data_IF_126179949018
#
_entry.id   IF_126179949018
#
_cell.length_a   1.000
_cell.length_b   1.000
_cell.length_c   1.000
_cell.angle_alpha   90.00
_cell.angle_beta   90.00
_cell.angle_gamma   90.00
#
_symmetry.space_group_name_H-M   'P 1'
#
loop_
_entity.id
_entity.type
_entity.pdbx_description
1 polymer ?
#
# COMPACT_ATOMS: atom_id res chain seq x y z
N UNK A 1 18.14 42.49 8.10
CA UNK A 1 17.54 42.79 9.40
C UNK A 1 18.60 41.73 9.64
N UNK A 2 18.51 40.53 9.53
CA UNK A 2 19.68 39.27 9.80
C UNK A 2 20.70 39.62 10.02
N UNK A 3 21.23 39.72 8.53
CA UNK A 3 22.80 39.94 7.93
C UNK A 3 23.13 41.38 8.29
N UNK A 4 21.93 42.42 8.97
CA UNK A 4 22.90 43.67 9.25
C UNK A 4 23.19 43.00 10.92
N UNK A 5 22.51 42.36 11.71
CA UNK A 5 22.57 42.11 13.28
C UNK A 5 23.66 40.96 13.60
N UNK A 6 24.18 40.80 12.36
CA UNK A 6 25.52 40.04 12.16
C UNK A 6 25.26 38.34 12.59
N UNK A 7 23.75 38.11 12.84
CA UNK A 7 23.44 36.41 12.65
C UNK A 7 23.35 35.74 11.46
N UNK A 8 23.78 34.56 11.45
CA UNK A 8 23.56 33.36 10.46
C UNK A 8 22.40 32.94 10.81
N UNK A 9 21.80 32.05 9.98
CA UNK A 9 20.59 31.58 9.64
C UNK A 9 21.05 29.73 10.80
N UNK A 10 22.37 29.74 11.36
CA UNK A 10 23.00 28.63 11.88
C UNK A 10 22.28 28.81 13.42
N UNK A 11 22.45 30.25 14.03
CA UNK A 11 22.61 30.50 15.18
C UNK A 11 20.91 30.91 15.95
N UNK A 12 20.49 30.79 14.26
CA UNK A 12 18.90 31.76 14.63
C UNK A 12 18.07 29.90 14.88
N UNK A 13 18.73 29.14 14.21
CA UNK A 13 18.18 27.73 13.91
C UNK A 13 18.42 26.83 15.54
N UNK A 14 20.01 27.73 16.64
CA UNK A 14 20.21 26.83 17.29
C UNK A 14 19.55 27.69 18.86
N UNK A 15 18.80 28.74 18.21
CA UNK A 15 18.12 29.76 19.39
C UNK A 15 16.24 29.06 19.70
N UNK A 16 15.45 27.88 18.37
CA UNK A 16 15.30 27.43 18.58
C UNK A 16 15.07 26.18 18.04
N UNK A 17 15.93 25.19 18.35
CA UNK A 17 16.30 24.14 18.55
C UNK A 17 15.62 23.55 16.70
N UNK A 18 15.63 24.56 16.03
CA UNK A 18 15.69 23.53 14.26
C UNK A 18 16.90 23.21 13.70
N UNK A 19 16.50 22.53 12.63
CA UNK A 19 17.86 22.25 11.62
C UNK A 19 17.46 22.71 10.20
N UNK A 20 17.79 24.51 9.85
CA UNK A 20 17.97 24.67 8.66
C UNK A 20 16.46 25.41 8.44
N UNK A 21 15.44 25.44 9.01
CA UNK A 21 14.62 26.38 8.83
C UNK A 21 14.45 27.73 9.06
N UNK A 22 15.63 28.50 9.68
CA UNK A 22 15.39 29.68 10.01
C UNK A 22 15.72 30.58 8.49
N UNK A 23 16.12 30.23 7.19
CA UNK A 23 16.75 30.91 6.26
C UNK A 23 15.42 30.63 5.63
N UNK A 24 13.87 30.56 5.64
CA UNK A 24 12.68 30.18 5.11
C UNK A 24 12.18 31.65 5.72
N UNK A 25 12.54 31.85 7.21
CA UNK A 25 12.05 33.14 7.54
C UNK A 25 12.78 34.75 7.76
N UNK A 26 14.14 34.30 6.63
CA UNK A 26 14.74 35.46 7.28
C UNK A 26 15.37 35.70 5.93
N UNK A 27 15.36 35.04 4.37
CA UNK A 27 15.63 35.34 3.42
C UNK A 27 14.41 35.73 2.18
N UNK A 28 14.94 36.52 1.54
CA UNK A 28 14.29 36.67 0.38
C UNK A 28 14.22 35.54 -0.85
N UNK A 29 14.89 34.70 -0.42
CA UNK A 29 15.30 33.38 -1.24
C UNK A 29 13.84 32.34 -1.47
N UNK A 30 14.36 31.27 -2.55
CA UNK A 30 13.28 30.64 -2.65
C UNK A 30 12.52 29.49 -0.98
N UNK A 31 11.16 29.99 -1.44
CA UNK A 31 10.27 29.27 0.07
C UNK A 31 10.24 29.96 0.98
N UNK A 32 9.79 31.25 1.04
CA UNK A 32 9.69 31.81 2.44
C UNK A 32 8.37 31.81 3.16
N UNK A 33 8.65 31.53 4.38
CA UNK A 33 7.88 31.29 5.27
C UNK A 33 7.68 31.74 6.55
N UNK A 34 6.46 31.79 7.30
CA UNK A 34 6.22 32.69 8.17
C UNK A 34 5.91 32.07 9.27
N UNK A 35 6.99 32.31 10.33
CA UNK A 35 6.95 31.40 11.50
C UNK A 35 5.89 31.53 12.58
N UNK A 36 5.75 30.67 13.12
CA UNK A 36 4.69 30.53 14.62
C UNK A 36 4.21 31.90 15.56
N UNK A 37 3.48 32.14 15.95
CA UNK A 37 2.79 32.91 16.66
C UNK A 37 3.69 33.33 18.06
N UNK A 38 3.82 31.81 18.47
CA UNK A 38 4.76 31.86 19.72
C UNK A 38 6.49 31.80 19.54
N UNK A 39 6.98 31.76 17.95
CA UNK A 39 8.35 32.22 17.87
C UNK A 39 8.52 33.93 17.18
N UNK A 40 7.53 34.19 17.27
CA UNK A 40 7.80 35.60 17.08
C UNK A 40 8.76 36.58 18.23
N UNK A 41 7.78 36.56 19.09
CA UNK A 41 8.65 37.41 19.99
C UNK A 41 10.38 37.22 20.53
N UNK A 42 10.86 35.89 20.08
CA UNK A 42 11.91 35.62 20.12
C UNK A 42 13.02 35.50 19.09
N UNK A 43 11.83 35.74 17.68
CA UNK A 43 12.90 36.08 16.63
C UNK A 43 13.13 37.72 16.20
N UNK A 44 12.16 38.34 16.62
CA UNK A 44 12.21 39.62 16.58
C UNK A 44 13.20 40.03 17.77
N UNK A 45 13.21 39.66 18.80
CA UNK A 45 14.43 40.03 19.98
C UNK A 45 15.69 39.63 19.27
N UNK A 46 15.87 38.41 18.64
CA UNK A 46 17.57 37.99 18.10
C UNK A 46 17.52 38.90 16.94
N UNK A 47 16.34 39.55 16.18
CA UNK A 47 17.04 40.54 15.59
C UNK A 47 17.17 41.68 15.51
N UNK A 48 16.80 42.38 16.70
CA UNK A 48 16.90 43.29 17.33
C UNK A 48 16.00 44.67 16.64
N UNK A 49 14.88 44.33 16.90
CA UNK A 49 13.46 44.74 16.43
C UNK A 49 12.59 45.03 17.26
N UNK A 50 12.51 46.13 17.94
CA UNK A 50 11.94 46.81 18.91
C UNK A 50 10.32 47.25 18.58
N UNK A 51 10.20 47.41 17.82
CA UNK A 51 8.98 48.01 17.16
C UNK A 51 8.92 47.14 15.98
N UNK A 52 7.48 46.51 15.48
CA UNK A 52 7.13 46.40 14.01
C UNK A 52 5.98 47.02 14.13
N UNK A 53 6.39 47.47 12.46
CA UNK A 53 5.39 48.93 12.07
C UNK A 53 3.87 47.62 11.80
N UNK A 54 3.36 48.81 12.05
CA UNK A 54 1.13 48.60 12.81
C UNK A 54 1.08 47.37 11.03
N UNK A 55 1.65 48.15 9.97
CA UNK A 55 0.78 47.14 8.99
C UNK A 55 1.66 45.78 8.60
N UNK A 56 2.66 45.70 9.39
CA UNK A 56 3.25 44.19 9.14
C UNK A 56 2.75 43.25 10.36
N UNK A 57 2.80 44.13 11.58
CA UNK A 57 2.00 43.63 12.87
C UNK A 57 0.46 43.10 12.49
N UNK A 58 -0.08 43.94 11.82
CA UNK A 58 -1.51 43.41 11.38
C UNK A 58 -1.53 42.33 10.43
N UNK A 59 -1.32 42.37 9.44
CA UNK A 59 -0.93 41.66 8.87
C UNK A 59 -0.52 40.04 9.29
N UNK A 60 0.64 40.17 9.95
CA UNK A 60 0.99 38.55 10.95
C UNK A 60 -0.08 38.43 11.73
N UNK A 61 -1.08 39.05 12.41
CA UNK A 61 -1.80 38.61 13.38
C UNK A 61 -3.23 38.41 12.52
N UNK A 62 -3.48 39.02 11.38
CA UNK A 62 -4.32 38.57 10.58
C UNK A 62 -4.08 36.70 9.88
N UNK A 63 -2.66 36.30 9.41
CA UNK A 63 -2.20 35.39 8.30
C UNK A 63 -2.13 34.63 9.78
N UNK A 64 -1.65 34.35 11.00
CA UNK A 64 -1.87 33.59 12.44
C UNK A 64 -3.07 33.42 12.54
N UNK A 65 -4.04 34.09 12.65
CA UNK A 65 -5.69 33.95 13.05
C UNK A 65 -6.47 33.32 12.16
N UNK A 66 -5.89 33.12 10.54
CA UNK A 66 -6.49 32.28 9.55
C UNK A 66 -5.63 31.40 9.21
N UNK A 67 -4.77 30.92 9.93
CA UNK A 67 -3.93 29.71 9.50
C UNK A 67 -5.20 28.70 10.06
N UNK A 68 -4.85 27.39 8.97
CA UNK A 68 -5.76 26.53 9.21
C UNK A 68 -6.94 26.63 9.05
N UNK A 69 -7.63 28.17 8.56
CA UNK A 69 -9.36 28.47 7.96
C UNK A 69 -8.76 28.54 6.27
N UNK A 70 -10.06 28.19 5.43
CA UNK A 70 -10.09 28.62 4.02
C UNK A 70 -10.41 29.77 4.02
N UNK A 71 -8.98 30.65 3.25
CA UNK A 71 -9.06 31.90 3.13
C UNK A 71 -10.05 32.53 2.45
N UNK A 72 -10.95 34.19 2.68
CA UNK A 72 -11.82 34.39 1.67
C UNK A 72 -12.18 33.94 0.29
N UNK A 73 -10.67 33.84 -0.41
CA UNK A 73 -11.01 33.42 -2.01
C UNK A 73 -11.60 32.29 -2.18
N UNK A 74 -11.87 31.36 -1.13
CA UNK A 74 -12.31 29.73 -1.25
C UNK A 74 -13.89 30.18 -1.11
N UNK A 75 -14.29 30.70 -0.28
CA UNK A 75 -15.93 31.32 0.25
C UNK A 75 -16.15 31.99 -0.90
N UNK A 76 -15.76 32.80 -1.86
CA UNK A 76 -15.81 33.78 -3.24
C UNK A 76 -15.99 32.54 -4.38
N UNK A 77 -15.53 31.39 -4.09
CA UNK A 77 -15.45 30.56 -5.39
C UNK A 77 -17.18 29.87 -5.22
N UNK A 78 -17.52 29.39 -6.90
CA UNK A 78 -18.66 29.33 -7.15
C UNK A 78 -19.13 27.46 -6.72
N UNK A 79 -20.41 27.81 -5.93
CA UNK A 79 -20.45 25.97 -5.78
C UNK A 79 -20.81 25.47 -7.16
N UNK A 80 -20.02 24.11 -7.25
CA UNK A 80 -20.13 23.92 -8.63
C UNK A 80 -20.51 22.27 -8.39
N UNK A 81 -21.34 21.97 -7.15
CA UNK A 81 -21.91 20.98 -6.98
C UNK A 81 -21.71 20.70 -5.31
N UNK A 82 -22.46 19.63 -5.28
CA UNK A 82 -22.07 18.69 -3.95
C UNK A 82 -21.65 17.10 -3.77
N UNK A 83 -21.20 16.61 -2.95
CA UNK A 83 -21.07 15.77 -2.52
C UNK A 83 -21.47 14.94 -1.34
N UNK A 84 -22.48 13.72 -1.76
CA UNK A 84 -23.06 13.55 -1.23
C UNK A 84 -22.40 12.12 -0.76
N UNK A 85 -21.98 11.80 0.10
CA UNK A 85 -21.18 10.21 1.21
C UNK A 85 -21.98 10.15 2.47
N UNK A 86 -21.76 8.77 2.35
CA UNK A 86 -22.18 7.81 3.52
C UNK A 86 -20.74 8.41 4.40
N UNK A 87 -21.88 8.34 5.91
CA UNK A 87 -20.74 8.91 6.80
C UNK A 87 -19.83 7.72 7.96
N UNK A 88 -18.77 8.50 8.30
CA UNK A 88 -18.03 7.30 8.45
C UNK A 88 -18.73 5.67 9.62
N UNK A 89 -18.51 4.78 9.36
CA UNK A 89 -18.96 4.32 10.60
C UNK A 89 -19.93 3.23 10.29
N UNK A 90 -20.61 2.82 8.86
CA UNK A 90 -21.94 2.22 9.28
C UNK A 90 -21.42 1.06 7.94
N UNK A 91 -22.17 -0.06 8.47
CA UNK A 91 -22.28 -1.31 7.32
C UNK A 91 -22.73 -0.97 6.37
N UNK A 92 -22.71 -2.43 5.11
CA UNK A 92 -23.05 -2.71 4.17
C UNK A 92 -24.17 -3.40 4.33
N UNK A 93 -25.59 -3.13 4.45
CA UNK A 93 -26.85 -4.27 4.72
C UNK A 93 -26.65 -4.83 3.53
N UNK A 94 -26.63 -5.70 2.85
CA UNK A 94 -26.71 -6.54 1.76
C UNK A 94 -28.07 -7.00 1.47
N UNK A 95 -29.07 -6.88 2.38
CA UNK A 95 -30.62 -7.16 1.86
C UNK A 95 -31.54 -5.85 1.55
N UNK A 96 -31.35 -4.53 1.89
CA UNK A 96 -32.07 -3.40 1.40
C UNK A 96 -31.15 -2.40 0.57
N UNK A 97 -29.88 -1.94 0.70
CA UNK A 97 -29.47 -1.15 -0.60
C UNK A 97 -29.86 0.45 -0.09
N UNK A 98 -30.19 0.75 1.17
CA UNK A 98 -30.88 2.11 1.91
C UNK A 98 -29.44 2.72 2.85
N UNK A 99 -28.76 3.27 2.00
CA UNK A 99 -27.85 4.49 3.06
C UNK A 99 -28.30 5.20 4.41
N UNK A 100 -28.16 4.88 5.02
CA UNK A 100 -28.61 6.24 6.43
C UNK A 100 -27.47 6.59 6.38
N UNK A 101 -27.88 7.98 6.58
CA UNK A 101 -27.34 9.11 7.14
C UNK A 101 -26.17 9.85 5.85
N UNK A 102 -26.32 10.99 4.79
CA UNK A 102 -25.54 11.63 3.61
C UNK A 102 -24.69 12.52 4.82
N UNK A 103 -23.56 12.79 4.81
CA UNK A 103 -22.78 14.01 4.61
C UNK A 103 -22.53 14.43 3.48
N UNK A 104 -23.30 15.70 3.27
CA UNK A 104 -23.07 16.47 2.10
C UNK A 104 -21.86 17.82 2.50
N UNK A 105 -20.64 17.38 1.14
CA UNK A 105 -19.34 18.38 1.43
C UNK A 105 -19.63 19.18 -0.49
N UNK A 106 -19.54 20.11 0.05
CA UNK A 106 -19.83 21.72 -1.05
C UNK A 106 -18.32 21.59 -1.90
N UNK A 107 -18.51 20.99 -3.28
CA UNK A 107 -17.62 21.23 -4.15
C UNK A 107 -17.57 22.82 -4.99
N UNK A 108 -15.89 23.37 -4.97
CA UNK A 108 -15.97 24.71 -5.69
C UNK A 108 -14.66 24.23 -6.13
N UNK A 109 -14.53 23.69 -7.30
CA UNK A 109 -13.43 23.17 -8.02
C UNK A 109 -13.33 23.96 -9.72
N UNK A 110 -14.41 24.73 -9.73
CA UNK A 110 -14.36 25.29 -11.22
C UNK A 110 -12.66 26.30 -11.01
N UNK A 111 -11.90 26.51 -12.45
CA UNK A 111 -10.91 26.57 -12.82
C UNK A 111 -10.87 28.72 -12.01
N UNK A 112 -9.92 28.69 -11.48
CA UNK A 112 -10.23 30.29 -10.84
C UNK A 112 -9.16 31.14 -11.81
N UNK A 113 -8.38 31.09 -12.78
CA UNK A 113 -7.48 31.44 -13.62
C UNK A 113 -7.44 30.97 -15.04
N UNK A 114 -6.83 31.92 -15.70
CA UNK A 114 -6.56 31.32 -17.12
C UNK A 114 -5.81 30.09 -17.29
N UNK A 115 -4.81 30.19 -16.86
CA UNK A 115 -3.85 28.66 -16.44
C UNK A 115 -4.57 27.67 -16.18
N UNK A 116 -5.31 28.08 -15.25
CA UNK A 116 -5.92 26.80 -14.42
C UNK A 116 -7.46 26.19 -15.16
N UNK A 117 -7.95 26.74 -15.96
CA UNK A 117 -8.99 26.31 -16.97
C UNK A 117 -8.22 26.02 -18.17
N UNK A 118 -6.93 26.24 -18.65
CA UNK A 118 -6.21 25.85 -19.57
C UNK A 118 -5.96 24.27 -19.32
N UNK A 119 -5.63 23.87 -18.26
CA UNK A 119 -5.47 22.80 -17.37
C UNK A 119 -6.47 21.99 -17.08
N UNK A 120 -7.57 22.63 -17.05
CA UNK A 120 -8.39 21.20 -16.26
C UNK A 120 -8.84 19.91 -17.45
N UNK A 121 -8.95 19.17 -15.51
CA UNK A 121 -9.02 18.17 -16.49
C UNK A 121 -7.39 17.22 -16.45
N UNK A 122 -6.37 17.81 -16.28
CA UNK A 122 -4.80 17.22 -16.70
C UNK A 122 -4.17 16.69 -15.35
N UNK A 123 -4.25 15.84 -14.99
CA UNK A 123 -2.84 15.36 -14.04
C UNK A 123 -1.95 15.23 -13.74
N UNK A 124 -1.32 14.46 -12.55
CA UNK A 124 0.15 14.47 -12.75
C UNK A 124 0.35 12.77 -12.64
N UNK A 125 -0.33 11.97 -12.54
CA UNK A 125 -0.06 10.75 -12.68
C UNK A 125 -1.55 10.11 -12.97
N UNK A 126 -1.21 8.69 -13.38
CA UNK A 126 -2.35 7.89 -13.28
C UNK A 126 -2.46 6.67 -12.10
N UNK A 127 -3.48 5.95 -11.42
CA UNK A 127 -3.88 5.56 -10.92
C UNK A 127 -2.40 4.02 -11.05
N UNK A 128 -1.56 4.38 -10.18
CA UNK A 128 -0.52 2.72 -10.46
C UNK A 128 -1.12 1.53 -10.50
N UNK A 129 -1.44 0.97 -11.76
CA UNK A 129 -2.18 0.01 -11.74
C UNK A 129 -1.00 -1.78 -12.12
N UNK A 130 0.19 -1.65 -12.60
CA UNK A 130 1.06 -2.33 -12.39
C UNK A 130 2.43 -2.16 -11.40
N UNK A 131 2.91 -3.17 -10.73
CA UNK A 131 4.49 -3.28 -9.95
C UNK A 131 4.81 -4.22 -10.78
N UNK A 132 6.13 -3.93 -10.93
CA UNK A 132 6.95 -4.81 -11.82
C UNK A 132 7.98 -5.29 -11.00
N UNK A 133 7.97 -6.60 -11.10
CA UNK A 133 9.70 -7.39 -10.04
C UNK A 133 10.42 -7.62 -11.20
N UNK A 134 11.41 -7.74 -10.78
CA UNK A 134 12.71 -8.00 -11.89
C UNK A 134 13.63 -8.74 -10.62
N UNK A 135 13.99 -10.12 -11.29
CA UNK A 135 14.64 -11.24 -10.94
C UNK A 135 15.96 -11.26 -11.50
N UNK A 136 17.16 -10.96 -10.55
CA UNK A 136 18.61 -10.41 -11.11
C UNK A 136 19.01 -11.73 -10.62
N UNK A 137 19.91 -12.83 -11.44
CA UNK A 137 20.48 -13.71 -10.85
C UNK A 137 21.74 -13.46 -11.51
N UNK A 138 22.81 -14.55 -10.90
CA UNK A 138 24.18 -14.53 -11.24
C UNK A 138 24.15 -15.36 -13.11
N UNK A 139 25.33 -15.13 -14.08
CA UNK A 139 24.86 -15.76 -15.11
C UNK A 139 25.40 -17.11 -14.54
N UNK A 140 24.51 -18.31 -16.05
CA UNK A 140 24.86 -19.05 -15.70
C UNK A 140 26.40 -19.75 -16.11
N UNK A 141 27.24 -20.55 -14.83
CA UNK A 141 28.13 -21.33 -15.83
C UNK A 141 27.97 -22.11 -15.37
N UNK A 142 28.15 -22.84 -16.02
CA UNK A 142 28.14 -24.99 -15.84
C UNK A 142 26.41 -24.96 -16.18
N UNK A 143 26.42 -25.41 -14.69
CA UNK A 143 24.97 -26.43 -14.56
C UNK A 143 24.53 -25.62 -13.23
N UNK A 144 22.85 -25.40 -13.45
CA UNK A 144 22.19 -24.72 -12.04
C UNK A 144 22.71 -25.23 -10.89
N UNK A 145 22.79 -26.71 -10.50
CA UNK A 145 23.04 -27.02 -9.51
C UNK A 145 24.67 -26.31 -9.08
N UNK A 146 25.78 -26.14 -9.41
CA UNK A 146 27.12 -25.80 -9.73
C UNK A 146 26.86 -24.47 -9.41
N UNK A 147 26.22 -23.75 -10.23
CA UNK A 147 25.54 -22.21 -10.14
C UNK A 147 25.41 -22.04 -8.64
N UNK A 148 24.43 -22.82 -8.19
CA UNK A 148 23.80 -22.44 -6.45
C UNK A 148 24.86 -22.77 -5.89
N UNK A 149 25.29 -23.90 -5.85
CA UNK A 149 26.44 -24.64 -4.62
C UNK A 149 27.54 -23.29 -4.56
N UNK A 150 28.32 -22.81 -5.58
CA UNK A 150 29.25 -21.17 -5.70
C UNK A 150 28.54 -20.12 -5.18
N UNK A 151 26.85 -19.67 -5.55
CA UNK A 151 26.94 -18.24 -5.42
C UNK A 151 25.70 -18.87 -4.38
N UNK A 152 25.54 -19.81 -3.88
CA UNK A 152 24.14 -19.71 -2.75
C UNK A 152 22.70 -19.59 -2.79
N UNK A 153 22.73 -18.92 -4.33
CA UNK A 153 21.72 -18.36 -4.72
C UNK A 153 21.17 -18.69 -6.25
N UNK A 154 20.35 -18.82 -6.75
CA UNK A 154 19.70 -18.25 -8.07
C UNK A 154 18.91 -19.68 -8.89
N UNK A 155 18.36 -21.04 -7.85
CA UNK A 155 17.45 -21.69 -8.12
C UNK A 155 15.80 -20.67 -7.39
N UNK A 156 14.86 -20.99 -7.52
CA UNK A 156 13.56 -20.83 -7.38
C UNK A 156 13.17 -22.40 -6.37
N UNK A 157 12.32 -21.50 -5.34
CA UNK A 157 11.55 -22.76 -4.48
C UNK A 157 10.35 -23.44 -5.29
N UNK A 158 10.49 -23.74 -6.49
CA UNK A 158 8.61 -24.11 -7.12
C UNK A 158 7.81 -24.28 -6.14
N UNK A 159 8.33 -25.88 -5.73
CA UNK A 159 7.90 -26.61 -5.32
C UNK A 159 7.03 -26.13 -4.00
N UNK A 160 7.37 -25.33 -2.70
CA UNK A 160 6.91 -24.53 -2.14
C UNK A 160 5.99 -23.77 -2.64
N UNK A 161 5.98 -23.22 -3.73
CA UNK A 161 5.03 -22.69 -4.23
C UNK A 161 4.26 -22.61 -5.37
N UNK A 162 4.02 -24.16 -5.61
CA UNK A 162 2.81 -24.65 -6.02
C UNK A 162 1.68 -24.18 -6.00
N UNK A 163 0.31 -23.65 -6.83
CA UNK A 163 -0.65 -23.75 -6.71
C UNK A 163 -1.86 -24.83 -6.24
N UNK A 164 -2.13 -25.32 -5.39
CA UNK A 164 -2.69 -26.10 -5.27
C UNK A 164 -4.26 -26.25 -6.13
N UNK A 165 -4.53 -27.30 -6.89
CA UNK A 165 -5.86 -27.45 -7.23
C UNK A 165 -7.02 -26.82 -6.42
N UNK A 166 -8.08 -26.03 -6.95
CA UNK A 166 -9.32 -25.37 -6.77
C UNK A 166 -10.40 -26.27 -6.41
N UNK A 167 -10.51 -27.71 -6.92
CA UNK A 167 -11.07 -28.67 -6.10
C UNK A 167 -10.57 -30.43 -6.83
N UNK A 168 -11.20 -31.64 -6.50
CA UNK A 168 -10.69 -32.63 -6.80
C UNK A 168 -11.55 -32.90 -8.88
N UNK A 169 -12.43 -32.22 -9.34
CA UNK A 169 -12.99 -31.78 -10.50
C UNK A 169 -12.04 -30.99 -11.63
N UNK A 170 -11.11 -30.09 -10.74
CA UNK A 170 -10.22 -29.21 -11.23
C UNK A 170 -8.92 -30.34 -11.85
N UNK A 171 -8.75 -30.94 -10.27
CA UNK A 171 -7.48 -31.97 -10.89
C UNK A 171 -8.14 -32.42 -11.86
N UNK A 172 -9.08 -33.64 -11.93
CA UNK A 172 -9.98 -34.22 -12.93
C UNK A 172 -9.50 -33.85 -14.46
N UNK A 173 -10.04 -32.78 -14.23
CA UNK A 173 -10.23 -31.93 -15.69
C UNK A 173 -8.60 -31.54 -16.13
N UNK A 174 -7.65 -31.38 -15.26
CA UNK A 174 -5.83 -31.47 -15.19
C UNK A 174 -5.71 -32.89 -15.93
N UNK A 175 -5.86 -33.40 -14.96
CA UNK A 175 -5.31 -35.32 -16.11
C UNK A 175 -6.25 -35.48 -17.25
N UNK A 176 -7.04 -35.02 -17.73
CA UNK A 176 -7.98 -35.31 -18.78
C UNK A 176 -7.89 -34.89 -20.01
N UNK A 177 -6.42 -33.86 -19.64
CA UNK A 177 -5.42 -32.91 -20.60
C UNK A 177 -4.65 -32.93 -20.97
N UNK A 178 -3.94 -33.81 -19.71
CA UNK A 178 -2.58 -33.97 -19.96
C UNK A 178 -2.52 -35.53 -19.52
N UNK A 179 -3.08 -36.51 -20.07
CA UNK A 179 -2.99 -37.85 -19.65
C UNK A 179 -1.77 -38.72 -19.38
N UNK A 180 -0.96 -38.00 -19.34
CA UNK A 180 0.40 -38.75 -19.03
C UNK A 180 0.64 -39.99 -20.42
N UNK A 181 1.67 -39.94 -20.63
CA UNK A 181 1.90 -41.51 -21.64
C UNK A 181 2.82 -42.26 -21.18
N UNK A 182 3.00 -43.34 -21.14
CA UNK A 182 3.29 -44.87 -21.09
C UNK A 182 4.60 -45.06 -21.07
N UNK A 183 4.91 -44.68 -22.42
CA UNK A 183 5.49 -44.61 -23.48
C UNK A 183 6.96 -43.53 -22.93
N UNK A 184 8.56 -44.27 -22.97
CA UNK A 184 9.63 -43.27 -22.79
C UNK A 184 9.68 -42.85 -23.84
N UNK A 185 9.86 -40.95 -23.98
CA UNK A 185 10.05 -40.37 -24.55
C UNK A 185 12.03 -39.42 -24.97
N UNK A 186 12.37 -40.18 -25.87
CA UNK A 186 13.95 -39.36 -26.66
C UNK A 186 13.69 -37.88 -26.73
N UNK A 187 14.23 -37.19 -26.12
CA UNK A 187 14.45 -35.67 -26.39
C UNK A 187 15.56 -35.10 -27.02
N UNK A 188 16.23 -34.60 -27.72
CA UNK A 188 17.43 -34.34 -28.50
C UNK A 188 18.15 -32.87 -27.23
N UNK A 189 17.00 -32.44 -26.19
CA UNK A 189 17.41 -31.54 -25.33
C UNK A 189 18.09 -32.08 -24.30
N UNK A 190 17.32 -33.40 -23.97
CA UNK A 190 16.89 -34.17 -22.75
C UNK A 190 17.36 -35.45 -22.36
N UNK A 191 17.68 -36.32 -23.73
CA UNK A 191 18.58 -37.80 -23.98
C UNK A 191 17.15 -39.08 -24.07
N UNK A 192 17.74 -40.00 -24.52
CA UNK A 192 16.83 -41.13 -24.58
C UNK A 192 15.99 -41.48 -23.54
N UNK A 193 15.15 -42.61 -23.66
CA UNK A 193 14.40 -43.44 -22.88
C UNK A 193 13.82 -42.71 -21.18
N UNK A 194 13.45 -41.37 -21.21
CA UNK A 194 13.28 -40.88 -20.47
C UNK A 194 11.28 -41.48 -19.91
N UNK A 195 10.85 -41.48 -18.50
CA UNK A 195 9.94 -42.14 -18.41
C UNK A 195 9.00 -40.26 -18.51
N UNK A 196 8.39 -40.11 -19.22
CA UNK A 196 7.63 -38.64 -19.26
C UNK A 196 6.52 -38.44 -18.02
N UNK A 197 6.73 -37.05 -17.57
CA UNK A 197 6.37 -36.79 -16.75
C UNK A 197 5.07 -37.40 -15.91
N UNK A 198 5.21 -37.79 -14.90
CA UNK A 198 3.24 -38.09 -14.01
C UNK A 198 2.92 -36.77 -13.95
N UNK A 199 1.67 -36.87 -14.38
CA UNK A 199 0.77 -35.52 -13.47
C UNK A 199 1.50 -35.25 -12.52
N UNK A 200 2.45 -34.02 -11.84
CA UNK A 200 2.02 -33.97 -10.68
C UNK A 200 1.09 -33.36 -9.93
N UNK A 201 0.67 -34.22 -8.96
CA UNK A 201 -0.56 -33.68 -8.31
C UNK A 201 -0.31 -32.71 -7.10
N UNK A 202 0.77 -32.46 -6.94
CA UNK A 202 1.10 -31.37 -5.99
C UNK A 202 0.78 -29.59 -6.14
N UNK A 203 0.04 -29.86 -7.45
CA UNK A 203 -0.35 -28.60 -7.84
C UNK A 203 0.03 -28.23 -9.10
N UNK A 204 0.21 -26.85 -9.49
CA UNK A 204 0.38 -26.08 -10.70
C UNK A 204 1.55 -25.52 -10.28
N UNK A 205 2.40 -25.33 -11.08
CA UNK A 205 3.22 -24.45 -11.48
C UNK A 205 2.89 -22.98 -11.12
N UNK A 206 3.83 -21.71 -10.34
CA UNK A 206 3.42 -20.80 -10.39
C UNK A 206 3.60 -19.53 -11.51
N UNK A 207 2.60 -19.11 -11.56
CA UNK A 207 2.60 -17.99 -12.63
C UNK A 207 3.91 -16.82 -12.65
N UNK A 208 4.34 -15.92 -13.04
CA UNK A 208 5.07 -15.14 -13.59
C UNK A 208 4.27 -13.69 -13.39
N UNK A 209 3.13 -14.36 -13.47
CA UNK A 209 1.93 -12.80 -13.27
C UNK A 209 0.81 -13.08 -12.13
N UNK A 210 0.83 -12.55 -11.16
CA UNK A 210 0.13 -11.93 -10.02
C UNK A 210 -1.41 -10.95 -10.06
N UNK A 211 -2.50 -11.43 -9.55
CA UNK A 211 -3.43 -10.81 -9.91
C UNK A 211 -3.84 -10.39 -8.62
N UNK A 212 -4.81 -9.18 -8.59
CA UNK A 212 -5.76 -9.05 -7.51
C UNK A 212 -6.85 -9.75 -8.04
N UNK A 213 -7.97 -9.84 -6.89
CA UNK A 213 -8.87 -10.50 -6.71
C UNK A 213 -10.00 -9.77 -8.01
N UNK A 214 -10.17 -8.45 -7.95
CA UNK A 214 -11.07 -7.99 -8.89
C UNK A 214 -10.82 -8.41 -10.64
N UNK A 215 -9.52 -8.40 -10.39
CA UNK A 215 -9.20 -8.25 -11.96
C UNK A 215 -9.21 -10.07 -12.24
N UNK A 216 -9.14 -11.20 -11.16
CA UNK A 216 -8.93 -12.20 -11.01
C UNK A 216 -10.24 -13.09 -11.88
N UNK A 217 -11.44 -12.18 -10.75
CA UNK A 217 -12.54 -12.62 -11.21
C UNK A 217 -12.75 -11.59 -12.49
N UNK A 218 -12.64 -10.80 -12.72
CA UNK A 218 -12.93 -10.24 -14.15
C UNK A 218 -12.46 -11.15 -15.55
N UNK A 219 -11.26 -11.52 -15.71
CA UNK A 219 -10.61 -12.69 -16.11
C UNK A 219 -11.21 -14.23 -16.07
N UNK A 220 -11.61 -14.56 -14.82
CA UNK A 220 -12.64 -15.85 -15.29
C UNK A 220 -13.75 -15.72 -16.01
N UNK A 221 -14.20 -14.34 -15.46
CA UNK A 221 -15.50 -14.47 -16.18
C UNK A 221 -15.41 -14.46 -18.12
N UNK A 222 -14.56 -14.09 -18.23
CA UNK A 222 -13.84 -13.57 -20.00
C UNK A 222 -13.32 -14.94 -20.18
N UNK A 223 -12.98 -15.81 -19.29
CA UNK A 223 -12.44 -17.19 -19.78
C UNK A 223 -12.95 -18.44 -18.95
N UNK A 224 -14.26 -18.93 -19.08
CA UNK A 224 -15.03 -19.70 -18.32
C UNK A 224 -14.47 -20.70 -18.51
N UNK A 225 -13.76 -21.60 -19.76
CA UNK A 225 -13.08 -22.54 -19.97
C UNK A 225 -11.34 -22.81 -19.34
N UNK A 226 -10.86 -21.93 -18.96
CA UNK A 226 -9.44 -21.72 -18.73
C UNK A 226 -8.78 -20.83 -17.37
N UNK A 227 -10.17 -20.25 -16.79
CA UNK A 227 -9.73 -19.50 -15.42
C UNK A 227 -8.70 -18.99 -15.22
N UNK A 228 -8.54 -17.41 -14.07
CA UNK A 228 -8.26 -16.59 -13.62
C UNK A 228 -7.17 -17.71 -12.62
N UNK A 229 -8.26 -18.46 -11.64
CA UNK A 229 -7.54 -19.23 -10.96
C UNK A 229 -5.77 -19.95 -11.53
N UNK A 230 -5.59 -19.87 -12.68
CA UNK A 230 -3.78 -20.01 -13.30
C UNK A 230 -2.96 -19.07 -12.34
N UNK A 231 -3.50 -17.90 -11.94
CA UNK A 231 -2.73 -17.05 -11.82
C UNK A 231 -2.48 -17.25 -9.75
N UNK A 232 -1.35 -16.38 -9.28
CA UNK A 232 -1.20 -15.88 -8.01
C UNK A 232 -2.05 -14.94 -7.99
N UNK A 233 -3.30 -15.01 -6.67
CA UNK A 233 -3.88 -13.98 -6.25
C UNK A 233 -3.38 -13.36 -4.78
N UNK A 234 -3.57 -12.75 -4.48
CA UNK A 234 -2.83 -11.58 -3.21
C UNK A 234 -3.78 -10.29 -3.21
N UNK A 235 -4.89 -9.89 -2.35
CA UNK A 235 -5.39 -8.92 -2.22
C UNK A 235 -4.33 -7.73 -1.84
N UNK A 236 -5.35 -6.45 -1.38
CA UNK A 236 -4.39 -5.50 -0.89
C UNK A 236 -4.55 -5.63 0.80
N UNK A 237 -3.33 -5.13 1.90
CA UNK A 237 -3.29 -5.32 2.88
C UNK A 237 -4.57 -4.36 3.42
N UNK A 238 -5.27 -5.64 4.32
CA UNK A 238 -6.85 -4.52 5.53
C UNK A 238 -6.17 -4.07 6.27
N UNK A 239 -7.13 -2.72 6.72
CA UNK A 239 -6.41 -1.52 7.79
C UNK A 239 -5.82 -2.90 8.94
N UNK A 240 -6.18 -3.96 9.38
CA UNK A 240 -6.47 -4.49 10.39
C UNK A 240 -4.83 -5.11 9.91
N UNK A 241 -4.71 -5.93 8.61
CA UNK A 241 -2.92 -6.19 8.69
C UNK A 241 -2.06 -5.02 8.42
N UNK A 242 -2.65 -3.76 7.50
CA UNK A 242 -1.76 -2.42 7.72
C UNK A 242 -1.42 -1.95 9.62
N UNK A 243 -2.10 -2.27 10.34
CA UNK A 243 -1.87 -1.94 11.87
C UNK A 243 -1.40 -2.43 12.89
N UNK A 244 -1.21 -3.79 12.36
CA UNK A 244 -1.04 -5.17 13.41
C UNK A 244 0.27 -5.02 13.94
N UNK A 245 0.47 -5.12 14.90
CA UNK A 245 1.77 -4.35 16.15
C UNK A 245 2.25 -3.08 16.29
N UNK A 246 0.97 -2.21 15.99
CA UNK A 246 1.39 -0.37 15.72
C UNK A 246 0.35 -0.20 16.68
N UNK A 247 -0.60 -0.77 17.56
CA UNK A 247 -1.37 -0.64 18.23
C UNK A 247 -1.08 0.61 19.03
N UNK A 248 0.04 0.37 19.93
CA UNK A 248 0.46 1.22 21.00
C UNK A 248 0.93 2.44 19.95
N UNK A 249 1.31 2.76 19.04
CA UNK A 249 1.72 3.91 18.15
C UNK A 249 0.30 5.10 17.69
N UNK A 250 1.28 6.26 18.71
CA UNK A 250 0.42 7.73 18.36
C UNK A 250 -0.04 7.45 16.40
N UNK A 251 -1.60 7.69 16.26
CA UNK A 251 -2.00 7.61 14.96
C UNK A 251 -1.73 9.25 14.57
N UNK A 252 -0.38 9.04 13.22
CA UNK A 252 -0.49 9.84 12.59
C UNK A 252 -1.27 10.14 11.14
N UNK A 253 -1.35 11.37 10.59
CA UNK A 253 -1.80 11.36 9.22
C UNK A 253 -1.56 10.45 8.44
N UNK A 254 -1.87 10.11 7.37
CA UNK A 254 -1.49 8.56 6.29
C UNK A 254 -1.12 9.69 4.85
N UNK A 255 -0.87 11.21 5.15
CA UNK A 255 -0.41 12.16 4.16
C UNK A 255 -0.34 13.21 4.94
N UNK A 256 1.39 13.27 5.16
CA UNK A 256 1.82 14.22 5.94
C UNK A 256 2.17 15.49 5.21
N UNK A 257 2.20 15.65 3.81
CA UNK A 257 2.06 17.00 3.48
C UNK A 257 0.63 17.64 3.37
N UNK A 258 -0.60 16.98 3.56
CA UNK A 258 -1.69 17.71 3.59
C UNK A 258 -2.05 18.56 4.97
N UNK A 259 -2.30 19.50 5.26
CA UNK A 259 -2.59 20.41 5.88
C UNK A 259 -3.89 20.08 6.50
N UNK A 260 -4.46 20.11 7.89
CA UNK A 260 -5.74 19.75 8.54
C UNK A 260 -6.51 20.66 7.98
N UNK A 261 -7.68 19.89 7.06
CA UNK A 261 -8.53 20.79 6.73
C UNK A 261 -7.77 21.01 5.22
N UNK A 262 -6.99 21.01 4.96
CA UNK A 262 -6.99 20.97 3.33
C UNK A 262 -8.04 20.46 2.37
N UNK A 263 -8.16 21.17 1.13
CA UNK A 263 -9.33 21.16 0.39
C UNK A 263 -9.33 19.61 -0.83
N UNK A 264 -8.30 19.17 -0.79
CA UNK A 264 -7.80 18.01 -1.56
C UNK A 264 -8.66 16.52 -0.59
N UNK A 265 -8.71 16.58 0.57
CA UNK A 265 -9.03 15.02 1.19
C UNK A 265 -10.29 14.58 0.18
N UNK A 266 -10.67 15.26 -0.14
CA UNK A 266 -11.83 14.29 -0.84
C UNK A 266 -11.06 13.75 -2.69
N UNK A 267 -10.28 14.29 -3.14
CA UNK A 267 -9.60 14.21 -4.37
C UNK A 267 -8.91 13.07 -4.70
N UNK A 268 -9.40 12.13 -5.93
CA UNK A 268 -8.88 11.02 -6.85
C UNK A 268 -7.31 10.92 -6.10
N UNK A 269 -6.56 12.21 -6.99
CA UNK A 269 -5.47 12.82 -6.93
C UNK A 269 -4.60 12.51 -6.09
N UNK A 270 -4.81 12.91 -4.53
CA UNK A 270 -4.75 12.60 -3.17
C UNK A 270 -5.00 11.19 -2.63
N UNK A 271 -4.82 10.41 -3.32
CA UNK A 271 -5.59 9.17 -3.05
C UNK A 271 -6.75 8.87 -2.36
N UNK A 272 -8.20 8.76 -3.24
CA UNK A 272 -9.16 8.99 -2.50
C UNK A 272 -9.19 8.05 -1.82
N UNK A 273 -9.94 8.36 -0.18
CA UNK A 273 -9.61 7.75 1.16
C UNK A 273 -8.90 7.85 2.31
N UNK A 274 -7.63 8.28 1.99
CA UNK A 274 -6.84 8.41 2.72
C UNK A 274 -6.86 9.42 3.92
N UNK A 275 -8.36 9.59 4.23
CA UNK A 275 -8.37 11.04 5.31
C UNK A 275 -8.28 10.46 7.00
N UNK A 276 -7.96 9.49 7.35
CA UNK A 276 -7.47 9.01 8.52
C UNK A 276 -6.39 9.08 9.10
N UNK A 277 -5.82 9.44 10.32
CA UNK A 277 -5.00 9.05 11.18
C UNK A 277 -4.87 7.91 11.25
N UNK A 278 -3.67 7.26 11.38
CA UNK A 278 -3.55 5.84 11.80
C UNK A 278 -1.79 5.61 12.39
N UNK A 279 -1.95 4.39 12.85
CA UNK A 279 -0.84 4.05 14.29
C UNK A 279 0.62 3.62 12.71
N UNK A 280 -0.26 2.65 11.73
CA UNK A 280 0.57 2.82 10.68
C UNK A 280 -0.12 3.91 9.46
N UNK A 281 0.90 4.62 9.36
CA UNK A 281 0.55 5.74 8.42
C UNK A 281 0.80 5.95 7.21
N UNK A 282 2.05 4.79 7.00
CA UNK A 282 2.89 4.79 5.59
C UNK A 282 1.91 4.37 4.51
N UNK A 283 2.47 5.29 3.50
CA UNK A 283 1.57 5.36 2.50
C UNK A 283 1.02 3.89 1.40
N UNK A 284 2.37 3.21 1.07
CA UNK A 284 2.53 2.31 0.39
C UNK A 284 3.09 0.67 1.05
N UNK A 285 2.47 0.44 1.86
CA UNK A 285 2.30 -0.71 2.93
C UNK A 285 1.90 -2.24 1.70
N UNK A 286 3.06 -2.97 1.57
CA UNK A 286 2.50 -3.95 1.06
C UNK A 286 2.06 -4.98 1.56
N UNK A 287 1.33 -6.09 0.68
CA UNK A 287 0.80 -7.25 1.43
C UNK A 287 1.66 -8.62 2.06
N UNK A 288 1.59 -8.48 3.27
CA UNK A 288 2.57 -10.03 4.07
C UNK A 288 2.60 -11.43 3.08
N UNK A 289 0.84 -11.42 2.81
CA UNK A 289 0.97 -13.00 1.52
C UNK A 289 1.30 -13.04 0.31
N UNK A 290 1.43 -11.83 -0.25
CA UNK A 290 2.37 -11.22 -1.59
C UNK A 290 4.05 -11.77 -1.01
N UNK A 291 4.63 -10.93 0.24
CA UNK A 291 6.01 -10.94 0.41
C UNK A 291 6.28 -12.03 0.96
N UNK A 292 5.37 -12.64 1.79
CA UNK A 292 5.56 -14.64 2.04
C UNK A 292 6.20 -15.50 0.62
N UNK A 293 5.35 -14.89 0.14
CA UNK A 293 5.38 -16.09 -1.35
C UNK A 293 6.67 -15.22 -2.11
N UNK A 294 7.12 -14.32 -2.04
CA UNK A 294 8.25 -14.20 -2.97
C UNK A 294 9.34 -14.27 -1.86
N UNK A 295 9.30 -14.27 -0.32
CA UNK A 295 10.26 -14.78 0.32
C UNK A 295 10.70 -16.25 -0.02
N UNK A 296 9.58 -16.78 0.18
CA UNK A 296 9.62 -18.55 0.33
C UNK A 296 10.38 -18.70 -0.99
N UNK A 297 9.85 -17.86 -2.26
CA UNK A 297 10.26 -18.65 -3.94
C UNK A 297 11.63 -18.40 -4.00
N UNK A 298 12.23 -17.32 -3.54
CA UNK A 298 13.78 -16.83 -3.72
C UNK A 298 14.75 -17.02 -2.62
N UNK A 299 14.15 -17.26 -1.49
CA UNK A 299 15.15 -17.17 -0.26
C UNK A 299 15.89 -19.07 0.14
N UNK A 300 16.55 -19.50 0.01
CA UNK A 300 17.35 -20.61 0.67
C UNK A 300 16.92 -20.85 1.74
N UNK A 301 16.37 -21.94 2.68
CA UNK A 301 16.29 -22.09 4.05
C UNK A 301 17.29 -21.84 4.49
N UNK A 302 17.01 -21.22 5.80
CA UNK A 302 18.24 -20.38 6.89
C UNK A 302 19.00 -19.01 5.70
N UNK A 303 18.29 -18.71 4.91
CA UNK A 303 18.91 -17.63 4.32
C UNK A 303 17.89 -16.36 4.87
N UNK A 304 19.28 -15.38 4.41
CA UNK A 304 18.43 -13.80 5.18
C UNK A 304 18.38 -13.15 3.22
N UNK A 305 16.80 -12.24 4.04
CA UNK A 305 16.01 -11.57 3.33
C UNK A 305 16.84 -10.27 3.77
N UNK A 306 17.28 -9.40 2.56
CA UNK A 306 17.27 -7.91 2.35
C UNK A 306 16.45 -6.93 1.73
N UNK A 307 15.83 -6.21 3.17
CA UNK A 307 15.58 -5.26 2.37
C UNK A 307 16.00 -3.55 2.21
N UNK A 308 16.04 -2.85 1.46
CA UNK A 308 16.61 -1.86 1.27
C UNK A 308 15.41 -0.91 1.28
N UNK A 309 14.17 -0.35 1.27
CA UNK A 309 13.85 0.38 1.48
C UNK A 309 12.40 -0.08 2.24
N UNK A 310 12.86 -0.83 3.62
CA UNK A 310 11.84 -1.34 4.55
C UNK A 310 10.63 -0.89 4.16
N UNK A 311 10.52 0.45 4.20
CA UNK A 311 9.31 1.07 4.85
C UNK A 311 8.55 0.85 5.77
N UNK A 312 7.12 0.16 6.00
CA UNK A 312 6.42 -0.43 7.16
C UNK A 312 6.85 -1.65 7.64
N UNK A 313 7.95 -2.46 6.63
CA UNK A 313 8.31 -3.34 7.47
C UNK A 313 7.73 -4.69 6.58
N UNK A 314 6.98 -4.72 5.87
CA UNK A 314 5.99 -5.99 4.98
C UNK A 314 7.16 -6.83 4.95
N UNK A 315 8.10 -6.83 4.50
CA UNK A 315 8.96 -7.67 3.98
C UNK A 315 9.47 -8.60 4.90
N UNK A 316 9.86 -7.53 5.96
CA UNK A 316 10.31 -8.27 7.33
C UNK A 316 9.26 -9.24 7.86
N UNK A 317 8.38 -8.88 8.19
CA UNK A 317 6.88 -9.62 8.43
C UNK A 317 7.02 -10.82 7.98
N UNK A 318 6.82 -11.07 6.61
CA UNK A 318 6.71 -11.86 6.01
C UNK A 318 8.29 -12.78 6.12
N UNK A 319 9.16 -12.82 5.84
CA UNK A 319 10.86 -13.39 6.10
C UNK A 319 10.74 -13.77 6.98
N UNK A 320 10.15 -13.27 8.81
CA UNK A 320 9.85 -13.89 9.98
C UNK A 320 8.98 -15.23 9.89
N UNK A 321 7.94 -14.79 9.70
CA UNK A 321 6.67 -15.77 9.64
C UNK A 321 7.06 -16.90 8.40
N UNK A 322 8.50 -16.54 7.74
CA UNK A 322 8.60 -18.37 7.04
C UNK A 322 10.04 -18.32 7.19
N UNK A 323 10.25 -18.06 8.76
CA UNK A 323 11.32 -18.70 9.11
C UNK A 323 12.65 -18.61 8.69
N UNK A 324 13.06 -17.28 7.94
CA UNK A 324 14.03 -16.32 7.40
C UNK A 324 15.19 -15.38 8.30
N UNK A 325 16.09 -15.07 7.99
CA UNK A 325 16.41 -14.08 9.03
C UNK A 325 16.15 -12.64 8.10
N UNK A 326 16.15 -11.19 8.79
CA UNK A 326 15.65 -10.39 8.03
C UNK A 326 16.53 -9.35 8.41
N UNK A 327 17.23 -8.46 7.17
CA UNK A 327 18.07 -7.22 7.34
C UNK A 327 17.04 -5.71 6.77
N UNK A 328 16.46 -4.98 7.28
CA UNK A 328 15.79 -3.74 6.59
C UNK A 328 16.79 -2.64 7.12
N UNK A 329 16.37 -1.92 5.80
CA UNK A 329 17.23 -0.56 5.64
C UNK A 329 16.01 0.37 5.48
N UNK A 330 15.58 1.41 6.70
CA UNK A 330 14.92 2.70 5.79
C UNK A 330 15.65 3.89 6.77
N UNK A 331 15.29 4.70 5.85
CA UNK A 331 15.82 6.01 6.02
C UNK A 331 14.94 7.17 6.75
N UNK A 332 13.84 6.99 6.89
CA UNK A 332 12.60 7.44 7.66
C UNK A 332 12.43 7.17 9.21
N UNK A 333 12.36 7.74 10.09
CA UNK A 333 12.62 7.19 11.54
C UNK A 333 11.04 7.29 11.59
N UNK A 334 10.13 7.93 11.43
CA UNK A 334 8.75 7.64 11.45
C UNK A 334 8.63 6.05 10.98
N UNK A 335 8.55 5.95 9.75
CA UNK A 335 8.59 4.43 9.03
C UNK A 335 9.34 3.08 9.62
N UNK A 336 10.85 3.42 10.29
CA UNK A 336 11.43 2.61 10.72
C UNK A 336 11.15 2.43 12.27
N UNK A 337 10.00 3.33 13.19
CA UNK A 337 9.19 3.11 14.25
C UNK A 337 8.36 1.75 14.06
N UNK A 338 6.99 2.05 12.79
CA UNK A 338 6.40 1.40 12.24
C UNK A 338 6.71 -0.06 12.21
N UNK A 339 8.12 -0.14 10.81
CA UNK A 339 8.35 -1.58 10.85
C UNK A 339 9.15 -2.37 12.15
N UNK A 340 9.23 -1.64 12.83
CA UNK A 340 10.29 -2.13 14.26
C UNK A 340 8.97 -2.80 15.00
N UNK A 341 8.08 -1.67 15.00
CA UNK A 341 6.81 -2.36 15.97
C UNK A 341 6.09 -3.76 15.30
N UNK A 342 5.78 -3.39 13.91
CA UNK A 342 5.57 -4.71 13.28
C UNK A 342 6.44 -5.96 13.36
N UNK A 343 7.56 -5.94 13.06
CA UNK A 343 8.56 -6.77 13.14
C UNK A 343 8.85 -7.23 14.85
N UNK A 344 8.56 -6.46 15.73
CA UNK A 344 8.16 -7.11 17.44
C UNK A 344 7.33 -8.13 17.09
N UNK A 345 6.00 -7.73 16.98
CA UNK A 345 4.89 -8.90 16.63
C UNK A 345 5.06 -9.71 16.29
N UNK A 346 5.83 -9.80 15.06
CA UNK A 346 5.97 -10.58 14.22
C UNK A 346 7.39 -11.85 14.88
N UNK A 347 8.23 -11.72 15.80
CA UNK A 347 8.81 -12.18 16.38
C UNK A 347 8.66 -12.85 18.08
N UNK A 348 7.39 -12.51 18.09
CA UNK A 348 6.56 -12.91 18.94
C UNK A 348 6.13 -14.57 18.44
N UNK A 349 6.01 -15.50 19.84
CA UNK A 349 5.78 -17.11 19.09
C UNK A 349 4.54 -17.09 18.36
N UNK A 350 4.10 -17.41 17.35
CA UNK A 350 2.84 -17.56 16.40
C UNK A 350 2.70 -18.42 17.06
N UNK A 351 1.05 -18.68 17.26
CA UNK A 351 0.17 -19.46 18.02
C UNK A 351 0.09 -20.73 16.84
N UNK A 352 0.46 -22.11 17.25
CA UNK A 352 0.89 -22.98 15.91
C UNK A 352 -0.40 -22.55 15.02
N UNK A 353 -1.49 -22.16 15.26
CA UNK A 353 -2.72 -22.34 14.45
C UNK A 353 -2.51 -21.14 13.60
N UNK A 354 -1.39 -20.15 12.92
CA UNK A 354 -1.66 -19.55 11.86
C UNK A 354 -1.34 -19.67 10.72
N UNK A 355 -2.67 -19.95 9.80
CA UNK A 355 -2.96 -20.88 8.19
C UNK A 355 -1.97 -20.61 7.28
N UNK A 356 -0.92 -21.54 7.24
CA UNK A 356 -0.12 -21.30 5.70
C UNK A 356 -1.40 -20.68 5.04
N UNK A 357 -1.28 -19.65 4.46
CA UNK A 357 -2.33 -19.29 2.91
C UNK A 357 -1.98 -20.40 1.97
N UNK A 358 -3.52 -21.03 2.42
CA UNK A 358 -3.70 -21.70 1.25
C UNK A 358 -4.87 -20.85 0.86
N UNK A 359 -4.86 -20.72 -0.60
CA UNK A 359 -5.07 -19.50 -1.32
C UNK A 359 -6.79 -18.72 -1.03
N UNK A 360 -7.26 -17.91 -0.91
CA UNK A 360 -8.65 -17.42 -0.65
C UNK A 360 -9.08 -18.22 -1.21
N UNK A 361 -10.72 -19.35 -0.90
CA UNK A 361 -11.61 -19.60 -1.36
C UNK A 361 -12.62 -18.51 -1.23
N UNK A 362 -12.81 -17.91 -2.20
CA UNK A 362 -13.89 -17.14 -2.49
C UNK A 362 -14.84 -18.18 -1.10
N UNK A 363 -15.36 -17.34 -0.42
CA UNK A 363 -16.53 -18.16 0.49
C UNK A 363 -17.51 -18.21 -0.77
N UNK A 364 -17.59 -19.63 -1.10
CA UNK A 364 -18.93 -19.59 -1.99
C UNK A 364 -20.00 -19.70 -0.91
N UNK A 365 -20.83 -18.53 -1.70
CA UNK A 365 -22.54 -18.04 -1.08
C UNK A 365 -22.58 -19.86 -0.47
N UNK A 366 -23.32 -19.97 0.59
CA UNK A 366 -23.86 -21.07 1.19
C UNK A 366 -24.29 -21.45 0.20
N UNK A 367 -25.12 -22.64 -0.54
CA UNK A 367 -25.72 -23.13 -0.89
C UNK A 367 -27.01 -23.02 -0.79
N UNK A 368 -27.59 -21.70 -1.30
CA UNK A 368 -29.20 -21.25 -0.47
C UNK A 368 -30.00 -23.04 -0.36
N UNK A 369 -31.03 -23.19 0.54
CA UNK A 369 -31.29 -24.44 0.47
C UNK A 369 -32.47 -24.55 -0.28
N UNK A 370 -32.91 -25.29 -1.15
CA UNK A 370 -33.63 -25.29 -1.76
C UNK A 370 -35.23 -25.22 -0.90
N UNK A 371 -36.03 -23.70 -1.68
CA UNK A 371 -37.17 -23.30 -1.30
C UNK A 371 -38.30 -24.52 -1.58
N UNK A 372 -38.49 -25.13 -0.83
CA UNK A 372 -39.98 -25.93 -0.84
C UNK A 372 -41.19 -25.28 -1.10
N UNK A 373 -41.25 -25.53 -2.67
CA UNK A 373 -42.51 -25.19 -3.05
C UNK A 373 -43.25 -25.80 -2.01
N UNK A 374 -43.86 -25.29 -1.37
CA UNK A 374 -45.50 -25.24 -1.21
C UNK A 374 -46.78 -25.52 -1.74
N UNK A 375 -46.67 -26.96 -2.21
CA UNK A 375 -48.03 -27.66 -3.05
C UNK A 375 -49.15 -27.31 -2.07
N UNK A 376 -49.77 -26.25 -2.24
CA UNK A 376 -51.21 -26.15 -1.76
C UNK A 376 -51.89 -27.27 -2.17
N UNK A 377 -52.39 -28.48 -1.25
CA UNK A 377 -53.38 -29.36 -2.00
C UNK A 377 -54.74 -28.73 -1.16
N UNK A 378 -55.12 -28.26 -2.34
CA UNK A 378 -57.11 -28.27 -1.92
C UNK A 378 -57.50 -29.38 -2.15
N UNK A 379 -58.00 -30.34 -1.23
CA UNK A 379 -59.36 -31.26 -1.02
C UNK A 379 -59.94 -31.53 -0.13
N UNK A 380 -61.09 -31.35 -0.40
CA UNK A 380 -62.63 -30.89 1.08
C UNK A 380 -62.76 -29.72 1.56
#
# INVERSE_FOLDING_TARGET
MRDRAGLTNARIDAAFGLNGMAGHWTSQGAQPEVPSETHWPTLLGLLGVDEVPEPIRALVERLVTEKGKPGPNWFRRPITGHHERAAAGQLWLASTGLKANLSSRVRRDEPATEAARQWQGWGTALKPASEHWILCRKPLSGTVAANVQQWRTGALNVAACRIPHASPEDLSASKARNPGRADAVTSAVYGADRPQQRIDESGRWPANVTLDEVTAELLDAQTPNSGASRFFYVAKPTKAERSAGCEHLPSRSTNPDMLPGASGSGSPRAGANRSGAAPNHHPTVKSVALMRWLCRLITPPGGVVLDLFAGSGSTGVAALAEGFEFVGIEREPDYAEVATARLRRALEPLAESAPIYVGCHSPSKAPTAPTQSLQESSSA
#
